data_IF_148137675428
#
_entry.id   IF_148137675428
#
_cell.length_a   1.000
_cell.length_b   1.000
_cell.length_c   1.000
_cell.angle_alpha   90.00
_cell.angle_beta   90.00
_cell.angle_gamma   90.00
#
_symmetry.space_group_name_H-M   'P 1'
#
loop_
_entity.id
_entity.type
_entity.pdbx_description
1 polymer ?
#
# COMPACT_ATOMS: atom_id res chain seq x y z
N UNK A 1 28.66 3.82 -9.73
CA UNK A 1 28.83 3.20 -11.09
C UNK A 1 29.07 1.80 -10.90
N UNK A 2 28.06 0.82 -11.05
CA UNK A 2 27.45 -0.43 -11.07
C UNK A 2 28.41 -1.03 -12.25
N UNK A 3 28.36 -0.63 -13.35
CA UNK A 3 28.69 -0.96 -14.80
C UNK A 3 30.36 -1.74 -14.98
N UNK A 4 30.18 -2.68 -15.25
CA UNK A 4 31.23 -3.54 -15.14
C UNK A 4 31.95 -4.30 -14.24
N UNK A 5 31.39 -3.87 -13.45
CA UNK A 5 31.30 -4.44 -11.97
C UNK A 5 30.14 -6.12 -11.40
N UNK A 6 31.19 -6.51 -10.66
CA UNK A 6 30.66 -8.10 -10.49
C UNK A 6 30.03 -7.44 -9.01
N UNK A 7 28.45 -7.78 -8.68
CA UNK A 7 27.80 -7.69 -7.55
C UNK A 7 26.70 -8.25 -7.40
N UNK A 8 26.26 -8.34 -6.11
CA UNK A 8 25.08 -9.19 -5.36
C UNK A 8 23.98 -8.48 -5.64
N UNK A 9 22.81 -9.23 -5.83
CA UNK A 9 21.10 -8.60 -5.73
C UNK A 9 20.51 -9.34 -4.31
N UNK A 10 20.73 -8.66 -3.31
CA UNK A 10 19.73 -9.09 -1.83
C UNK A 10 18.38 -8.60 -2.03
N UNK A 11 17.67 -9.87 -1.69
CA UNK A 11 15.94 -9.46 -1.60
C UNK A 11 15.35 -10.35 -0.45
N UNK A 12 14.61 -9.65 0.67
CA UNK A 12 13.24 -10.38 0.99
C UNK A 12 12.42 -11.50 0.21
N UNK A 13 12.24 -11.38 -1.41
CA UNK A 13 11.36 -11.88 -1.73
C UNK A 13 12.05 -13.43 -2.66
N UNK A 14 11.64 -14.42 -1.46
CA UNK A 14 11.90 -15.63 -1.71
C UNK A 14 12.34 -16.42 -3.05
N UNK A 15 11.48 -15.67 -3.83
CA UNK A 15 10.84 -16.42 -5.13
C UNK A 15 11.72 -15.86 -6.17
N UNK A 16 12.50 -14.77 -6.04
CA UNK A 16 13.15 -14.03 -7.05
C UNK A 16 14.46 -14.99 -6.89
N UNK A 17 15.28 -15.15 -6.12
CA UNK A 17 16.44 -16.45 -5.73
C UNK A 17 16.50 -17.72 -6.86
N UNK A 18 15.38 -17.97 -7.61
CA UNK A 18 14.82 -19.05 -8.55
C UNK A 18 14.28 -18.51 -9.89
N UNK A 19 14.78 -17.05 -10.32
CA UNK A 19 13.84 -16.47 -11.25
C UNK A 19 14.67 -16.65 -12.63
N UNK A 20 15.92 -17.18 -12.34
CA UNK A 20 17.35 -17.81 -13.50
C UNK A 20 17.15 -19.03 -13.54
N UNK A 21 16.73 -19.28 -12.86
CA UNK A 21 16.83 -21.19 -12.97
C UNK A 21 15.27 -21.75 -13.12
N UNK A 22 14.29 -21.12 -13.35
CA UNK A 22 13.10 -21.20 -13.91
C UNK A 22 12.59 -21.55 -14.91
N UNK A 23 11.65 -22.44 -15.86
CA UNK A 23 11.69 -22.52 -17.01
C UNK A 23 11.00 -21.19 -17.58
N UNK A 24 11.68 -20.33 -18.34
CA UNK A 24 10.97 -19.04 -19.50
C UNK A 24 9.47 -19.30 -19.66
N UNK A 25 8.92 -20.70 -19.93
CA UNK A 25 7.72 -20.66 -20.39
C UNK A 25 6.84 -20.24 -19.14
N UNK A 26 7.36 -20.42 -17.92
CA UNK A 26 6.15 -20.24 -16.88
C UNK A 26 6.34 -18.46 -16.36
N UNK A 27 7.13 -17.86 -17.33
CA UNK A 27 7.31 -16.27 -16.78
C UNK A 27 5.70 -15.68 -18.11
N UNK A 28 5.16 -14.85 -17.26
CA UNK A 28 4.53 -13.98 -18.28
C UNK A 28 5.66 -13.05 -18.78
N UNK A 29 5.06 -12.66 -19.76
CA UNK A 29 5.93 -11.74 -20.96
C UNK A 29 6.34 -10.19 -20.16
N UNK A 30 5.95 -9.77 -19.04
CA UNK A 30 5.93 -8.73 -18.57
C UNK A 30 7.39 -8.91 -17.22
N UNK A 31 7.21 -10.50 -16.77
CA UNK A 31 8.26 -10.67 -15.91
C UNK A 31 9.63 -11.45 -16.95
N UNK A 32 9.36 -11.59 -17.70
CA UNK A 32 10.00 -12.01 -19.16
C UNK A 32 11.50 -10.90 -19.10
N UNK A 33 10.32 -9.53 -19.86
CA UNK A 33 11.13 -8.20 -20.18
C UNK A 33 12.27 -7.59 -18.20
N UNK A 34 11.09 -8.23 -17.29
CA UNK A 34 12.13 -7.44 -16.15
C UNK A 34 13.09 -8.32 -15.75
N UNK A 35 13.38 -9.58 -15.85
CA UNK A 35 14.30 -10.54 -15.46
C UNK A 35 15.39 -9.95 -16.84
N UNK A 36 15.05 -9.70 -18.58
CA UNK A 36 15.98 -9.80 -19.10
C UNK A 36 17.11 -8.12 -18.85
N UNK A 37 16.02 -7.62 -18.37
CA UNK A 37 16.61 -5.66 -17.87
C UNK A 37 17.41 -6.42 -16.56
N UNK A 38 17.32 -7.01 -15.90
CA UNK A 38 18.64 -7.03 -14.45
C UNK A 38 19.18 -7.77 -15.04
N UNK A 39 19.12 -8.73 -15.65
CA UNK A 39 20.43 -9.77 -16.01
C UNK A 39 21.03 -9.43 -17.10
N UNK A 40 21.12 -7.77 -17.89
CA UNK A 40 22.03 -7.21 -18.17
C UNK A 40 22.79 -6.62 -17.19
N UNK A 41 22.55 -6.57 -15.67
CA UNK A 41 23.34 -6.38 -14.52
C UNK A 41 24.02 -7.47 -13.59
N UNK A 42 23.27 -8.29 -13.61
CA UNK A 42 23.46 -9.41 -12.81
C UNK A 42 22.48 -10.40 -11.95
N UNK A 43 22.87 -12.03 -11.86
CA UNK A 43 22.26 -12.87 -12.30
C UNK A 43 22.10 -13.55 -10.39
N UNK A 44 22.83 -13.07 -9.80
CA UNK A 44 23.65 -13.36 -8.53
C UNK A 44 22.22 -12.88 -7.83
N UNK A 45 21.44 -13.12 -7.30
CA UNK A 45 20.18 -12.96 -6.14
C UNK A 45 20.61 -13.81 -4.80
N UNK A 46 20.13 -13.24 -4.31
CA UNK A 46 20.32 -14.39 -2.73
C UNK A 46 19.18 -13.28 -1.63
N UNK A 47 18.51 -14.40 -1.42
CA UNK A 47 17.48 -14.44 -0.08
C UNK A 47 18.15 -13.88 1.00
N UNK A 48 17.93 -12.59 1.97
CA UNK A 48 17.65 -12.03 2.81
C UNK A 48 16.95 -12.14 4.01
N UNK A 49 16.49 -12.04 5.11
CA UNK A 49 15.38 -12.28 5.78
C UNK A 49 15.02 -10.52 5.38
N UNK A 50 13.56 -10.54 5.67
CA UNK A 50 13.09 -9.27 5.90
C UNK A 50 13.17 -8.18 6.81
N UNK A 51 13.72 -8.96 8.44
CA UNK A 51 13.35 -7.97 9.27
C UNK A 51 15.40 -7.61 9.10
N UNK A 52 15.87 -8.23 8.17
CA UNK A 52 17.43 -7.60 8.16
C UNK A 52 17.48 -6.46 6.51
N UNK A 53 16.62 -6.73 5.82
CA UNK A 53 16.50 -5.23 4.93
C UNK A 53 15.69 -4.44 5.00
N UNK A 54 16.02 -3.53 6.25
CA UNK A 54 15.35 -3.05 6.91
C UNK A 54 15.51 -1.56 6.42
N UNK A 55 16.84 -1.58 5.81
CA UNK A 55 17.00 0.14 4.53
C UNK A 55 16.23 -0.18 3.29
N UNK A 56 15.90 -1.44 2.54
CA UNK A 56 15.03 -1.20 1.50
C UNK A 56 13.81 -1.52 2.08
N UNK A 57 13.45 -2.05 2.75
CA UNK A 57 11.73 -2.00 3.18
C UNK A 57 11.50 -0.54 3.54
N UNK A 58 12.08 0.23 4.47
CA UNK A 58 11.99 1.81 4.81
C UNK A 58 12.08 2.62 3.68
N UNK A 59 13.18 2.39 2.82
CA UNK A 59 12.40 3.33 1.27
C UNK A 59 11.71 2.57 0.79
N UNK A 60 11.32 1.51 0.39
CA UNK A 60 10.01 1.13 -0.29
C UNK A 60 8.96 1.51 0.63
N UNK A 61 8.13 2.01 1.49
CA UNK A 61 7.60 2.38 1.71
C UNK A 61 7.41 4.03 1.64
N UNK A 62 8.09 4.63 1.47
CA UNK A 62 8.05 6.36 1.70
C UNK A 62 6.80 6.46 0.60
N UNK A 63 6.52 6.24 0.19
CA UNK A 63 5.74 6.53 -1.23
C UNK A 63 4.15 6.58 0.30
N UNK A 64 4.26 4.90 0.29
CA UNK A 64 2.86 4.68 1.26
C UNK A 64 3.27 5.15 2.51
N UNK A 65 3.86 6.34 2.75
CA UNK A 65 4.38 6.55 4.43
C UNK A 65 3.69 8.31 3.67
N UNK A 66 3.97 8.51 2.93
CA UNK A 66 3.44 10.21 2.30
C UNK A 66 2.05 10.07 2.26
N UNK A 67 1.29 8.80 1.83
CA UNK A 67 0.10 8.81 1.11
C UNK A 67 -1.17 8.58 2.48
N UNK A 68 -0.57 7.96 3.56
CA UNK A 68 -1.20 7.93 5.37
C UNK A 68 -1.07 9.60 5.68
N UNK A 69 0.00 10.69 5.44
CA UNK A 69 -0.30 11.86 5.45
C UNK A 69 -0.72 12.83 4.46
N UNK A 70 -1.48 12.05 3.48
CA UNK A 70 -2.51 13.02 2.68
C UNK A 70 -3.20 13.66 3.55
N UNK A 71 -3.49 15.06 3.57
CA UNK A 71 -4.14 16.03 3.75
C UNK A 71 -6.00 15.54 3.30
N UNK A 72 -5.79 14.41 2.83
CA UNK A 72 -7.46 14.38 2.03
C UNK A 72 -8.52 13.70 3.69
N UNK A 73 -7.46 13.17 4.31
CA UNK A 73 -8.46 12.15 5.49
C UNK A 73 -8.29 12.95 6.66
N UNK A 74 -8.87 14.20 7.23
CA UNK A 74 -9.24 15.05 8.31
C UNK A 74 -9.57 14.42 9.04
N UNK A 75 -9.43 13.16 10.42
CA UNK A 75 -9.79 12.36 11.28
C UNK A 75 -10.56 12.82 12.19
N UNK A 76 -10.77 14.15 12.28
CA UNK A 76 -11.61 15.37 13.86
C UNK A 76 -12.92 14.66 13.07
N UNK A 77 -13.06 15.08 11.59
CA UNK A 77 -14.33 15.18 10.35
C UNK A 77 -14.63 13.69 10.10
N UNK A 78 -13.29 12.90 10.48
CA UNK A 78 -13.84 11.65 9.80
C UNK A 78 -14.83 10.90 11.21
N UNK A 79 -14.19 11.15 12.22
CA UNK A 79 -14.56 10.75 13.46
C UNK A 79 -16.01 11.41 13.92
N UNK A 80 -16.30 13.11 13.11
CA UNK A 80 -17.27 13.31 13.33
C UNK A 80 -18.56 12.47 12.70
N UNK A 81 -18.18 12.28 11.51
CA UNK A 81 -19.24 11.81 10.19
C UNK A 81 -19.63 10.46 10.72
N UNK A 82 -19.04 9.45 11.67
CA UNK A 82 -19.00 8.30 12.03
C UNK A 82 -20.08 8.61 13.24
N UNK A 83 -20.10 9.96 13.55
CA UNK A 83 -21.25 9.52 14.55
C UNK A 83 -22.48 10.03 14.14
N UNK A 84 -22.49 10.83 12.83
CA UNK A 84 -23.70 10.85 12.20
C UNK A 84 -23.84 10.15 11.06
N UNK A 85 -23.24 8.32 11.40
CA UNK A 85 -23.88 8.12 10.31
C UNK A 85 -25.20 6.99 10.77
N UNK A 86 -25.97 6.86 9.45
CA UNK A 86 -27.14 6.38 10.29
C UNK A 86 -27.01 4.93 10.06
N UNK A 87 -26.33 4.85 8.80
CA UNK A 87 -25.46 2.95 9.14
C UNK A 87 -24.93 2.89 10.52
N UNK A 88 -24.22 3.27 11.07
CA UNK A 88 -23.56 3.02 12.66
C UNK A 88 -24.40 2.51 13.65
N UNK A 89 -25.48 3.50 13.30
CA UNK A 89 -26.74 3.25 14.38
C UNK A 89 -27.51 2.15 14.38
N UNK A 90 -27.68 1.51 12.95
CA UNK A 90 -28.22 0.34 12.87
C UNK A 90 -27.47 -0.76 13.19
N UNK A 91 -26.08 -1.05 13.05
CA UNK A 91 -25.49 -1.87 13.36
C UNK A 91 -25.02 -2.04 14.93
N UNK A 92 -25.70 -0.84 15.25
CA UNK A 92 -25.15 -0.96 16.94
C UNK A 92 -26.25 -1.18 18.08
N UNK A 93 -27.35 -1.26 17.20
CA UNK A 93 -28.81 -1.45 17.55
C UNK A 93 -29.03 -3.08 16.99
N UNK A 94 -28.63 -3.49 16.39
CA UNK A 94 -29.17 -4.87 15.84
C UNK A 94 -28.09 -6.16 16.06
N UNK A 95 -28.62 -6.75 17.06
CA UNK A 95 -28.07 -8.08 17.93
C UNK A 95 -27.43 -9.45 16.81
N UNK A 96 -28.27 -8.92 15.64
CA UNK A 96 -27.92 -10.12 14.62
C UNK A 96 -26.55 -9.39 13.99
N UNK A 97 -25.48 -8.84 14.33
CA UNK A 97 -24.48 -8.79 13.26
C UNK A 97 -23.30 -8.60 13.76
N UNK A 98 -22.20 -9.39 12.94
CA UNK A 98 -21.09 -10.22 13.38
C UNK A 98 -20.10 -9.15 13.52
N UNK A 99 -20.61 -7.70 13.53
CA UNK A 99 -19.44 -6.43 13.89
C UNK A 99 -18.97 -6.25 15.37
N UNK A 100 -18.14 -6.46 15.56
CA UNK A 100 -18.00 -5.86 16.65
C UNK A 100 -16.99 -4.38 17.14
N UNK A 101 -18.08 -3.13 16.99
CA UNK A 101 -17.39 -2.30 16.76
C UNK A 101 -17.23 -1.04 18.17
N UNK A 102 -16.22 -0.85 18.67
CA UNK A 102 -15.27 -0.53 19.93
C UNK A 102 -14.71 0.99 19.35
N UNK A 103 -14.86 2.14 20.13
CA UNK A 103 -14.24 3.40 19.78
C UNK A 103 -12.75 2.61 20.32
N UNK A 104 -11.55 3.14 19.31
CA UNK A 104 -9.84 3.24 19.61
C UNK A 104 -9.65 4.62 19.40
N UNK A 105 -8.65 5.05 20.23
CA UNK A 105 -7.67 5.84 20.44
C UNK A 105 -6.90 6.25 18.98
N UNK A 106 -7.18 7.34 17.87
CA UNK A 106 -6.53 7.42 16.94
C UNK A 106 -4.70 8.01 17.30
N UNK A 107 -3.96 7.11 16.57
CA UNK A 107 -2.53 7.70 17.07
C UNK A 107 -1.94 8.98 16.17
N UNK A 108 -2.84 9.17 15.44
CA UNK A 108 -2.16 10.99 14.56
C UNK A 108 -3.05 12.05 15.05
N UNK A 109 -4.40 11.99 15.63
CA UNK A 109 -4.81 12.65 15.96
C UNK A 109 -5.55 12.51 17.77
N UNK A 110 -5.77 13.33 18.23
CA UNK A 110 -6.22 13.26 19.76
C UNK A 110 -8.04 13.25 19.71
N UNK A 111 -8.56 12.27 18.85
CA UNK A 111 -9.62 11.48 18.80
C UNK A 111 -9.93 10.30 18.57
N UNK A 112 -11.20 9.71 19.29
CA UNK A 112 -11.81 8.14 18.94
C UNK A 112 -12.35 8.04 17.59
N UNK A 113 -11.79 6.86 17.18
CA UNK A 113 -12.59 6.46 16.08
C UNK A 113 -13.16 4.96 16.01
N UNK A 114 -14.61 5.09 15.52
CA UNK A 114 -15.26 3.63 15.89
C UNK A 114 -14.64 2.64 14.80
N UNK A 115 -14.33 1.56 15.16
CA UNK A 115 -13.65 0.55 14.49
C UNK A 115 -14.10 -0.91 14.67
N UNK A 116 -13.98 -1.67 13.68
CA UNK A 116 -14.96 -3.30 14.08
C UNK A 116 -13.24 -3.81 14.50
N UNK A 117 -13.76 -4.79 15.59
CA UNK A 117 -12.43 -5.56 16.30
C UNK A 117 -12.51 -6.74 16.06
N UNK A 118 -13.80 -7.82 15.14
CA UNK A 118 -14.00 -9.15 15.05
C UNK A 118 -12.80 -9.75 14.53
N UNK A 119 -11.99 -9.31 13.63
CA UNK A 119 -11.06 -9.92 13.08
C UNK A 119 -9.72 -10.15 14.63
N UNK A 120 -9.82 -8.97 15.87
CA UNK A 120 -8.42 -9.11 16.42
C UNK A 120 -7.65 -7.56 15.95
N UNK A 121 -7.80 -7.18 14.68
CA UNK A 121 -7.29 -6.16 13.98
C UNK A 121 -8.15 -4.88 13.93
N UNK A 122 -8.05 -4.06 15.00
CA UNK A 122 -8.84 -2.79 14.60
C UNK A 122 -8.89 -2.11 13.14
N UNK A 123 -10.00 -2.40 12.27
CA UNK A 123 -10.57 -1.86 11.51
C UNK A 123 -11.70 -0.42 11.31
N UNK A 124 -10.80 0.62 10.72
CA UNK A 124 -11.71 1.84 10.85
C UNK A 124 -13.11 1.62 10.05
N UNK A 125 -14.32 2.02 11.01
CA UNK A 125 -15.54 1.66 9.92
C UNK A 125 -15.80 2.73 9.03
N UNK A 126 -15.91 2.85 7.78
CA UNK A 126 -15.83 4.45 7.08
C UNK A 126 -17.09 4.60 7.15
N UNK A 127 -17.60 5.67 7.49
CA UNK A 127 -18.76 6.77 7.13
C UNK A 127 -19.31 6.98 5.53
N UNK A 128 -20.62 6.87 5.24
CA UNK A 128 -21.10 6.60 3.92
C UNK A 128 -20.41 7.65 3.30
N UNK A 129 -19.89 9.09 4.05
CA UNK A 129 -19.86 10.51 3.00
C UNK A 129 -18.33 10.11 2.50
N UNK A 130 -17.50 8.89 3.54
CA UNK A 130 -15.94 9.30 3.40
C UNK A 130 -15.48 8.19 2.21
N UNK A 131 -16.42 7.13 2.08
CA UNK A 131 -16.55 5.85 0.92
C UNK A 131 -15.81 6.31 -0.34
N UNK A 132 -16.66 7.44 -1.06
CA UNK A 132 -16.42 7.24 -2.29
C UNK A 132 -14.50 7.95 -2.54
N UNK A 133 -14.68 9.07 -1.49
CA UNK A 133 -13.54 9.81 -1.37
C UNK A 133 -12.13 8.72 -1.15
N UNK A 134 -12.49 7.95 0.28
CA UNK A 134 -11.16 6.83 0.44
C UNK A 134 -11.27 5.81 -0.61
N UNK A 135 -12.37 5.44 -1.55
CA UNK A 135 -11.92 4.57 -2.59
C UNK A 135 -11.56 5.03 -3.33
N UNK A 136 -11.84 6.53 -4.39
CA UNK A 136 -11.44 7.04 -5.52
C UNK A 136 -9.74 7.26 -4.96
N UNK A 137 -9.49 7.75 -3.86
CA UNK A 137 -7.87 7.71 -3.35
C UNK A 137 -7.03 6.54 -3.58
N UNK A 138 -7.73 5.45 -2.54
CA UNK A 138 -6.99 4.02 -3.05
C UNK A 138 -6.93 3.49 -4.67
N UNK A 139 -7.97 3.63 -5.17
CA UNK A 139 -8.27 3.26 -6.54
C UNK A 139 -7.28 4.40 -7.55
N UNK A 140 -6.66 5.40 -7.28
CA UNK A 140 -5.69 6.11 -8.07
C UNK A 140 -4.34 6.12 -7.93
N UNK A 141 -4.30 5.22 -6.49
CA UNK A 141 -3.04 4.84 -5.93
C UNK A 141 -2.34 3.24 -7.31
N UNK A 142 -3.78 2.57 -6.87
CA UNK A 142 -2.91 1.28 -7.92
C UNK A 142 -3.33 1.07 -9.05
N UNK A 143 -3.87 2.86 -9.67
CA UNK A 143 -4.19 3.18 -10.94
C UNK A 143 -3.72 4.25 -11.13
N UNK A 144 -2.06 4.42 -11.16
CA UNK A 144 -1.62 5.91 -11.44
C UNK A 144 -2.10 5.51 -12.68
N UNK A 145 -2.97 6.58 -13.34
CA UNK A 145 -3.36 6.88 -14.73
C UNK A 145 -2.04 7.41 -14.79
N UNK A 146 -1.59 7.39 -16.06
CA UNK A 146 -0.64 7.67 -16.56
C UNK A 146 -0.87 8.81 -17.45
N UNK A 147 -1.49 10.19 -16.14
CA UNK A 147 -1.67 11.56 -16.77
C UNK A 147 0.11 12.36 -16.72
N UNK A 148 0.08 12.17 -18.34
CA UNK A 148 1.11 12.49 -19.21
C UNK A 148 1.99 13.53 -18.12
N UNK A 149 3.42 13.49 -18.81
CA UNK A 149 4.48 13.62 -19.07
C UNK A 149 3.40 15.13 -20.17
N UNK A 150 3.71 16.01 -19.64
CA UNK A 150 3.00 17.12 -21.07
C UNK A 150 3.08 18.39 -19.89
N UNK A 151 4.60 18.44 -19.64
CA UNK A 151 5.10 20.13 -19.40
C UNK A 151 6.53 20.58 -19.67
N UNK A 152 6.93 19.67 -20.49
CA UNK A 152 8.54 19.84 -21.21
C UNK A 152 8.53 19.85 -22.41
N UNK A 153 7.95 21.10 -22.78
CA UNK A 153 8.26 21.61 -24.13
C UNK A 153 7.23 22.71 -25.12
N UNK A 154 7.95 23.73 -24.91
CA UNK A 154 8.32 25.14 -25.59
C UNK A 154 8.64 26.46 -24.67
N UNK A 155 9.99 27.30 -25.10
CA UNK A 155 10.52 27.19 -26.44
C UNK A 155 11.27 28.24 -25.98
N UNK A 156 12.81 28.08 -26.94
CA UNK A 156 13.90 29.49 -27.40
C UNK A 156 13.93 30.69 -26.19
#
# INVERSE_FOLDING_TARGET
>A
MLEGREFQIYTDQKPLIYAFKQNPDKCSPRQLRHLDFISQYSTDIRHVQGSQNIVADTLSRIEVDSITKSPILNFKEFARAQKDDSDIQKFLHNDASSLQLELKPCQTSNCNLLCDTSTGVPHPFVPTSFRKLIFDHLHNLAHPRARGYSSFNQTY
#
